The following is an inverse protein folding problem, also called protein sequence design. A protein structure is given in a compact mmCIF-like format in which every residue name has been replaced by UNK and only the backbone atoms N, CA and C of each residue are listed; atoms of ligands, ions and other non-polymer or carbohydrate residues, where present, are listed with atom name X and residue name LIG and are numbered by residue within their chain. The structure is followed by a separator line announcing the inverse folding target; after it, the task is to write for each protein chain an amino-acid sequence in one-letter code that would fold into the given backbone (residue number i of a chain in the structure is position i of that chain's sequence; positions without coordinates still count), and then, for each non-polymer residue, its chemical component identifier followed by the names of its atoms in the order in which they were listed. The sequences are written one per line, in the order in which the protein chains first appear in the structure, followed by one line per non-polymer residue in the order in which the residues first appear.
data_IF_159867079813
#
_entry.id   IF_159867079813
#
_cell.length_a   1.000
_cell.length_b   1.000
_cell.length_c   1.000
_cell.angle_alpha   90.00
_cell.angle_beta   90.00
_cell.angle_gamma   90.00
#
_symmetry.space_group_name_H-M   'P 1'
#
loop_
_entity.id
_entity.type
_entity.pdbx_description
1 polymer ?
#
# COMPACT_ATOMS: atom_id res chain seq x y z
N UNK A 1 -12.70 23.20 -10.64
CA UNK A 1 -11.41 23.19 -10.67
C UNK A 1 -10.69 23.10 -9.67
N UNK A 2 -10.55 21.75 -8.94
CA UNK A 2 -10.04 21.56 -7.72
C UNK A 2 -8.04 21.68 -7.88
N UNK A 3 -7.61 22.79 -7.19
CA UNK A 3 -6.62 22.87 -7.16
C UNK A 3 -5.64 22.46 -5.12
N UNK A 4 -5.12 21.18 -5.02
CA UNK A 4 -4.92 20.93 -3.59
C UNK A 4 -3.28 21.20 -3.58
N UNK A 5 -3.42 22.11 -2.97
CA UNK A 5 -1.79 22.62 -2.47
C UNK A 5 -0.54 22.32 -3.22
N UNK A 6 0.00 23.90 -3.19
CA UNK A 6 1.05 24.01 -3.78
C UNK A 6 1.47 23.33 -5.24
N UNK A 7 1.00 23.56 -6.32
CA UNK A 7 0.99 22.77 -7.64
C UNK A 7 2.66 23.89 -8.18
N UNK A 8 3.77 22.95 -7.77
CA UNK A 8 4.81 23.02 -8.28
C UNK A 8 4.46 22.30 -10.10
N UNK A 9 4.21 22.86 -10.81
CA UNK A 9 3.96 22.83 -12.18
C UNK A 9 4.86 22.22 -12.90
N UNK A 10 5.39 21.01 -12.58
CA UNK A 10 6.64 19.71 -13.60
C UNK A 10 5.87 19.89 -14.46
N UNK A 11 6.75 20.05 -15.34
CA UNK A 11 6.37 20.01 -16.92
C UNK A 11 6.11 18.74 -17.43
N UNK A 12 6.51 17.83 -17.24
CA UNK A 12 6.56 16.72 -17.17
C UNK A 12 5.58 15.26 -16.59
N UNK A 13 4.94 15.85 -15.43
CA UNK A 13 3.57 15.36 -14.64
C UNK A 13 2.37 14.94 -15.66
N UNK A 14 2.23 13.92 -15.54
CA UNK A 14 0.79 13.25 -15.95
C UNK A 14 -0.82 14.18 -15.93
N UNK A 15 -1.15 14.07 -17.03
CA UNK A 15 -2.25 14.75 -16.41
C UNK A 15 -3.62 14.34 -15.79
N UNK A 16 -3.60 13.19 -16.14
CA UNK A 16 -4.51 11.93 -16.19
C UNK A 16 -4.67 10.66 -15.38
N UNK A 17 -3.26 10.04 -15.11
CA UNK A 17 -2.76 8.95 -14.27
C UNK A 17 -2.33 9.32 -12.69
N UNK A 18 -2.76 8.84 -11.99
CA UNK A 18 -2.02 9.20 -10.53
C UNK A 18 -0.56 8.86 -10.70
N UNK A 19 0.13 9.79 -9.95
CA UNK A 19 1.02 10.16 -9.64
C UNK A 19 1.69 10.59 -8.20
N UNK A 20 2.70 10.28 -8.03
CA UNK A 20 2.97 10.23 -6.59
C UNK A 20 3.77 11.71 -6.58
N UNK A 21 3.50 12.82 -4.96
CA UNK A 21 3.70 14.18 -5.32
C UNK A 21 5.03 14.33 -5.44
N UNK A 22 5.96 13.47 -4.39
CA UNK A 22 7.25 13.44 -3.97
C UNK A 22 7.91 12.22 -4.04
N UNK A 23 9.12 12.20 -3.72
CA UNK A 23 9.82 10.45 -3.62
C UNK A 23 9.54 9.66 -5.20
N UNK A 24 9.96 8.15 -4.52
CA UNK A 24 10.08 7.09 -6.06
C UNK A 24 8.51 6.54 -5.65
N UNK A 25 7.74 6.47 -6.25
CA UNK A 25 6.87 5.60 -6.55
C UNK A 25 6.96 3.91 -7.61
N UNK A 26 6.95 2.70 -7.33
CA UNK A 26 7.09 1.73 -7.76
C UNK A 26 5.44 0.62 -8.11
N UNK A 27 5.52 -0.41 -7.69
CA UNK A 27 4.57 -1.40 -7.80
C UNK A 27 2.98 -0.57 -7.45
N UNK A 28 2.24 -0.88 -8.42
CA UNK A 28 0.60 -0.72 -7.30
C UNK A 28 0.38 -1.77 -6.96
N UNK A 29 -0.14 -1.33 -6.13
CA UNK A 29 -0.84 -2.99 -4.47
C UNK A 29 -2.41 -2.51 -4.04
N UNK A 30 -2.52 -3.84 -3.84
CA UNK A 30 -3.76 -3.53 -3.25
C UNK A 30 -5.03 -3.14 -3.65
N UNK A 31 -5.10 -3.08 -5.11
CA UNK A 31 -6.19 -2.19 -5.60
C UNK A 31 -7.72 -3.38 -5.53
N UNK A 32 -8.36 -2.41 -4.62
CA UNK A 32 -9.61 -2.70 -4.21
C UNK A 32 -10.81 -1.58 -3.86
N UNK A 33 -12.00 -2.17 -4.79
CA UNK A 33 -12.92 -1.30 -4.06
C UNK A 33 -13.38 -1.60 -2.96
N UNK A 34 -13.98 -0.55 -2.06
CA UNK A 34 -14.64 -0.84 -1.13
C UNK A 34 -15.48 0.49 -0.40
N UNK A 35 -16.67 0.61 -0.29
CA UNK A 35 -17.87 1.24 0.20
C UNK A 35 -17.44 2.77 -0.49
N UNK A 36 -17.73 2.64 -2.04
CA UNK A 36 -17.64 4.08 -3.07
C UNK A 36 -16.63 4.15 -3.32
N UNK A 37 -15.42 4.09 -2.71
CA UNK A 37 -14.26 4.46 -3.23
C UNK A 37 -13.65 3.20 -3.78
N UNK A 38 -12.40 3.37 -4.89
CA UNK A 38 -11.54 2.54 -5.59
C UNK A 38 -10.28 2.68 -4.51
N UNK A 39 -9.74 2.05 -3.65
CA UNK A 39 -8.41 2.08 -3.15
C UNK A 39 -7.20 1.53 -4.21
N UNK A 40 -6.32 2.85 -4.31
CA UNK A 40 -5.00 2.06 -4.85
C UNK A 40 -3.39 2.44 -3.96
N UNK A 41 -3.00 1.13 -3.60
CA UNK A 41 -1.57 1.26 -2.51
C UNK A 41 -0.74 1.43 -3.65
N UNK A 42 0.36 1.43 -3.62
CA UNK A 42 1.98 1.59 -4.04
C UNK A 42 2.87 2.17 -3.08
N UNK A 43 4.07 1.17 -3.33
CA UNK A 43 5.62 1.11 -3.25
C UNK A 43 5.50 2.37 -2.94
N UNK A 44 6.07 2.84 -1.83
CA UNK A 44 6.32 4.68 -1.93
C UNK A 44 8.22 4.34 -1.27
N UNK A 45 8.89 5.03 -1.67
CA UNK A 45 10.36 5.08 -1.29
C UNK A 45 10.52 5.93 -0.76
N UNK A 46 10.84 6.61 0.63
CA UNK A 46 11.27 7.51 1.18
C UNK A 46 12.18 7.35 2.84
N UNK A 47 13.23 8.08 1.59
CA UNK A 47 14.83 8.15 2.21
C UNK A 47 15.33 6.71 2.47
N UNK A 48 15.48 5.77 1.52
CA UNK A 48 15.57 4.26 1.16
C UNK A 48 14.77 3.27 2.56
N UNK A 49 13.63 3.61 2.51
CA UNK A 49 12.44 2.81 3.50
C UNK A 49 11.43 2.80 2.63
N UNK A 50 11.03 1.59 2.05
CA UNK A 50 9.52 1.38 1.35
C UNK A 50 8.26 1.14 2.10
N UNK A 51 7.38 2.08 1.99
CA UNK A 51 6.01 2.33 2.53
C UNK A 51 5.00 1.77 1.67
N UNK A 52 3.78 1.28 1.79
CA UNK A 52 2.86 2.00 1.16
C UNK A 52 2.02 2.68 1.30
N UNK A 53 2.46 3.80 0.13
CA UNK A 53 1.42 4.91 -0.09
C UNK A 53 -0.06 4.75 -0.45
N UNK A 54 -0.53 5.08 -0.33
CA UNK A 54 -2.14 5.19 -0.61
C UNK A 54 -3.04 6.57 -1.44
N UNK A 55 -4.27 6.41 -2.14
CA UNK A 55 -5.00 7.38 -2.73
C UNK A 55 -5.99 6.56 -2.80
N UNK A 56 -7.58 7.45 -2.73
CA UNK A 56 -8.48 7.02 -3.41
C UNK A 56 -9.55 7.68 -4.20
N UNK A 57 -9.98 7.31 -4.85
CA UNK A 57 -10.87 7.25 -5.62
C UNK A 57 -12.50 6.96 -5.85
N UNK A 58 -13.32 7.83 -6.49
CA UNK A 58 -14.83 7.52 -6.76
C UNK A 58 -14.62 7.25 -8.68
N UNK A 59 -13.57 7.82 -9.34
CA UNK A 59 -14.06 7.75 -10.71
C UNK A 59 -12.69 7.23 -11.46
N UNK A 60 -12.15 6.97 -10.69
CA UNK A 60 -10.44 6.31 -11.22
C UNK A 60 -9.52 7.41 -11.87
N UNK A 61 -10.12 8.20 -12.14
CA UNK A 61 -9.39 9.56 -12.66
C UNK A 61 -9.11 10.48 -11.99
N UNK A 62 -9.94 11.04 -10.82
CA UNK A 62 -9.28 11.94 -9.71
C UNK A 62 -8.76 11.45 -8.40
N UNK A 63 -8.07 11.51 -8.42
CA UNK A 63 -7.34 10.86 -7.05
C UNK A 63 -6.73 12.03 -6.00
N UNK A 64 -7.79 11.26 -4.50
CA UNK A 64 -7.13 11.79 -2.98
C UNK A 64 -6.23 11.13 -2.64
N UNK A 65 -4.77 11.40 -2.12
CA UNK A 65 -3.70 11.02 -1.50
C UNK A 65 -4.41 10.76 0.17
N UNK A 66 -3.67 9.46 0.65
CA UNK A 66 -4.01 9.27 1.63
C UNK A 66 -2.74 9.67 2.97
N UNK A 67 -2.64 9.70 4.06
CA UNK A 67 -1.60 9.07 4.55
C UNK A 67 -0.79 7.42 4.23
N UNK A 68 0.49 7.35 4.67
CA UNK A 68 0.84 6.26 3.84
C UNK A 68 0.27 4.90 4.95
N UNK A 69 -0.57 3.52 3.96
CA UNK A 69 -1.02 2.76 5.16
C UNK A 69 0.06 1.90 5.80
N UNK A 70 0.85 1.55 5.79
CA UNK A 70 1.79 0.84 6.13
C UNK A 70 2.81 1.06 5.79
N UNK A 71 3.49 1.32 7.49
CA UNK A 71 4.77 1.69 7.46
C UNK A 71 6.05 0.82 7.76
N UNK A 72 7.10 0.60 6.87
CA UNK A 72 8.11 -0.22 7.45
C UNK A 72 8.51 0.02 9.23
N UNK A 73 8.54 -1.59 10.03
CA UNK A 73 8.90 -1.73 11.50
C UNK A 73 10.23 -2.53 11.61
N UNK A 74 10.31 -2.98 13.00
CA UNK A 74 11.31 -3.75 12.97
C UNK A 74 11.71 -4.83 12.75
N UNK A 75 10.80 -5.33 11.93
CA UNK A 75 11.03 -6.77 10.75
C UNK A 75 11.46 -6.41 9.49
N UNK A 76 10.50 -5.26 8.88
CA UNK A 76 11.10 -5.31 7.88
C UNK A 76 10.69 -3.75 6.81
N UNK A 77 11.24 -3.79 5.54
CA UNK A 77 10.46 -3.17 4.58
C UNK A 77 9.45 -3.32 4.23
N UNK A 78 8.10 -2.36 3.93
CA UNK A 78 6.97 -3.47 3.47
C UNK A 78 7.02 -3.12 2.14
N UNK A 79 7.20 -4.56 1.52
CA UNK A 79 6.96 -4.66 -0.10
C UNK A 79 6.28 -5.36 -0.38
N UNK A 80 5.53 -5.71 -2.08
CA UNK A 80 4.39 -5.14 -2.60
C UNK A 80 3.86 -6.61 -2.02
N UNK A 81 2.37 -6.35 -2.09
CA UNK A 81 1.09 -7.60 -1.98
C UNK A 81 -0.01 -7.26 -2.57
N UNK A 82 -1.32 -7.82 -2.07
CA UNK A 82 -2.32 -7.37 -2.19
C UNK A 82 -3.86 -7.09 -1.22
N UNK A 83 -4.74 -6.37 -1.65
CA UNK A 83 -5.73 -6.26 -0.50
C UNK A 83 -7.17 -6.54 -0.77
N UNK A 84 -7.37 -7.32 -0.07
CA UNK A 84 -9.00 -8.24 -0.29
C UNK A 84 -10.16 -7.01 1.16
N UNK A 85 -11.34 -7.17 0.58
CA UNK A 85 -12.40 -7.02 1.45
C UNK A 85 -12.66 -8.24 2.34
N UNK A 86 -12.93 -8.18 3.82
CA UNK A 86 -12.98 -9.01 4.34
C UNK A 86 -14.85 -8.32 4.99
N UNK A 87 -15.07 -8.96 4.51
CA UNK A 87 -16.98 -8.32 4.36
C UNK A 87 -17.04 -9.13 6.18
N UNK A 88 -16.87 -10.31 5.96
CA UNK A 88 -17.55 -10.98 7.73
C UNK A 88 -17.58 -10.22 8.80
N UNK A 89 -15.71 -9.67 8.63
CA UNK A 89 -15.26 -9.27 10.14
C UNK A 89 -15.42 -7.66 9.58
N UNK A 90 -16.12 -7.00 8.50
CA UNK A 90 -16.52 -5.63 8.14
C UNK A 90 -15.09 -5.11 8.29
N UNK A 91 -14.47 -5.60 7.17
CA UNK A 91 -12.59 -4.84 7.45
C UNK A 91 -12.11 -4.52 5.89
N UNK A 92 -10.90 -4.35 5.94
CA UNK A 92 -10.12 -4.44 4.53
C UNK A 92 -8.84 -5.21 4.94
N UNK A 93 -8.21 -5.90 4.65
CA UNK A 93 -7.24 -6.57 4.76
C UNK A 93 -6.06 -6.38 3.91
N UNK A 94 -5.16 -6.13 3.91
CA UNK A 94 -3.86 -5.73 3.57
C UNK A 94 -2.69 -7.15 3.65
N UNK A 95 -2.26 -7.96 2.81
CA UNK A 95 -0.94 -8.58 2.92
C UNK A 95 -0.21 -8.59 1.68
N UNK A 96 1.17 -8.55 2.55
CA UNK A 96 2.25 -7.73 1.69
C UNK A 96 3.59 -8.65 1.99
N UNK A 97 4.90 -8.18 1.63
CA UNK A 97 6.10 -8.45 1.81
C UNK A 97 6.47 -7.91 2.68
N UNK A 98 7.19 -8.35 3.72
CA UNK A 98 7.86 -8.15 4.59
C UNK A 98 9.89 -8.19 3.77
N UNK A 99 10.66 -6.95 3.63
CA UNK A 99 11.95 -7.30 3.38
C UNK A 99 12.56 -6.95 4.55
N UNK A 100 13.21 -8.20 5.36
CA UNK A 100 13.59 -8.15 6.92
C UNK A 100 14.92 -6.93 6.80
N UNK A 101 14.96 -6.09 7.02
CA UNK A 101 16.63 -5.06 7.55
C UNK A 101 17.50 -6.00 7.56
N UNK A 102 17.66 -6.97 8.31
CA UNK A 102 19.29 -7.98 8.18
C UNK A 102 19.39 -9.24 7.37
N UNK A 103 18.70 -9.71 6.96
CA UNK A 103 18.68 -11.31 6.30
C UNK A 103 18.70 -10.74 5.01
N UNK A 104 17.45 -9.56 4.55
CA UNK A 104 16.86 -9.74 3.20
C UNK A 104 16.19 -10.65 2.94
N UNK A 105 15.73 -11.88 3.70
CA UNK A 105 14.88 -12.58 4.06
C UNK A 105 13.02 -11.82 3.21
N UNK A 106 12.35 -12.68 2.60
CA UNK A 106 11.30 -12.36 2.36
C UNK A 106 10.08 -13.06 3.38
N UNK A 107 9.14 -12.54 3.49
CA UNK A 107 8.16 -13.11 4.85
C UNK A 107 6.79 -12.05 4.83
N UNK A 108 5.26 -12.89 4.57
CA UNK A 108 4.68 -12.92 4.32
C UNK A 108 3.62 -12.06 5.46
N UNK A 109 3.51 -10.66 5.62
CA UNK A 109 2.84 -10.14 6.46
C UNK A 109 1.23 -9.08 6.55
N UNK A 110 0.23 -9.49 7.35
CA UNK A 110 -1.53 -8.60 7.48
C UNK A 110 -0.93 -7.25 8.26
N UNK A 111 -2.21 -6.60 7.85
CA UNK A 111 -2.96 -5.85 8.25
C UNK A 111 -3.95 -5.60 7.92
N UNK A 112 -4.88 -4.73 8.73
CA UNK A 112 -6.42 -4.48 8.44
C UNK A 112 -6.76 -2.91 8.98
N UNK A 113 -7.65 -2.71 8.51
CA UNK A 113 -8.17 -1.50 8.44
C UNK A 113 -9.71 -1.29 8.74
N UNK A 114 -10.15 -1.51 9.84
CA UNK A 114 -11.92 -1.05 10.23
C UNK A 114 -12.87 -0.08 10.14
N UNK A 115 -11.62 1.47 9.14
CA UNK A 115 -12.35 2.98 9.52
C UNK A 115 -12.32 2.88 7.77
N UNK A 116 -12.62 1.89 6.87
CA UNK A 116 -12.72 2.03 5.47
C UNK A 116 -11.38 2.42 4.63
N UNK A 117 -9.99 1.88 5.22
CA UNK A 117 -9.08 1.95 4.40
C UNK A 117 -8.02 3.81 5.09
N UNK A 118 -8.80 4.40 5.79
CA UNK A 118 -8.08 5.24 6.68
C UNK A 118 -7.00 5.21 7.79
N UNK A 119 -6.75 4.15 8.65
CA UNK A 119 -6.25 3.56 9.15
C UNK A 119 -5.42 2.18 9.25
N UNK A 120 -4.60 1.60 9.29
CA UNK A 120 -3.75 0.43 9.39
C UNK A 120 -3.42 0.34 10.31
N UNK A 121 -3.70 -0.90 11.18
CA UNK A 121 -3.03 -2.03 12.35
C UNK A 121 -2.33 -3.13 12.06
N UNK A 122 -1.40 -3.55 12.01
CA UNK A 122 -0.62 -4.63 11.55
C UNK A 122 -0.56 -5.90 12.55
N UNK A 123 -0.87 -7.00 11.93
CA UNK A 123 -0.97 -8.36 12.63
C UNK A 123 -0.32 -8.21 13.51
N UNK A 124 -0.38 -8.64 14.73
CA UNK A 124 0.52 -8.64 16.24
C UNK A 124 1.37 -9.88 15.71
N UNK A 125 0.48 -10.84 15.14
CA UNK A 125 1.57 -11.89 14.73
C UNK A 125 2.35 -12.34 13.71
N UNK A 126 3.14 -10.87 13.37
CA UNK A 126 3.65 -11.01 11.40
C UNK A 126 4.74 -11.78 12.43
N UNK A 127 5.40 -11.97 11.28
CA UNK A 127 5.18 -12.52 10.11
C UNK A 127 4.50 -13.29 9.86
N UNK A 128 3.60 -13.42 9.03
CA UNK A 128 2.47 -14.57 9.17
C UNK A 128 2.57 -15.92 7.91
N UNK A 129 3.67 -15.49 7.20
CA UNK A 129 4.09 -16.74 6.53
C UNK A 129 5.64 -16.81 6.38
N UNK A 130 6.28 -17.77 6.69
CA UNK A 130 8.22 -17.55 6.22
C UNK A 130 8.27 -18.85 5.28
N UNK A 131 9.20 -18.51 4.55
CA UNK A 131 9.79 -19.37 3.71
C UNK A 131 10.92 -19.73 3.50
N UNK A 132 11.87 -20.52 3.19
CA UNK A 132 13.38 -20.51 3.12
C UNK A 132 14.13 -19.95 1.47
N UNK A 133 12.95 -20.28 0.89
CA UNK A 133 13.41 -20.00 -0.80
C UNK A 133 13.56 -18.71 -1.22
N UNK A 134 14.49 -18.45 -1.81
CA UNK A 134 14.63 -17.03 -2.11
C UNK A 134 13.32 -16.04 -3.22
N UNK A 135 13.19 -15.49 -2.69
CA UNK A 135 11.95 -14.58 -3.98
C UNK A 135 10.49 -14.83 -3.23
N UNK A 136 10.63 -15.26 -2.25
CA UNK A 136 9.14 -15.63 -1.38
C UNK A 136 8.60 -14.37 -1.33
N UNK A 137 7.73 -13.95 -2.07
CA UNK A 137 6.90 -12.01 -2.15
C UNK A 137 5.94 -12.23 -2.96
N UNK A 138 5.04 -11.33 -2.91
CA UNK A 138 3.79 -10.73 -3.65
C UNK A 138 2.99 -11.45 -3.55
N UNK A 139 2.37 -11.66 -2.19
CA UNK A 139 1.28 -12.44 -2.12
C UNK A 139 0.02 -11.84 -2.69
N UNK A 140 -0.89 -12.71 -3.62
CA UNK A 140 -1.79 -12.64 -3.94
C UNK A 140 -3.26 -13.06 -2.82
N UNK A 141 -4.29 -12.74 -2.74
CA UNK A 141 -5.43 -12.95 -1.89
C UNK A 141 -6.66 -12.75 -2.91
N UNK A 142 -7.09 -13.28 -2.59
CA UNK A 142 -8.87 -13.21 -3.28
C UNK A 142 -9.66 -14.13 -2.66
N UNK A 143 -11.08 -14.18 -3.00
CA UNK A 143 -12.17 -14.62 -2.79
C UNK A 143 -12.55 -16.01 -3.27
#
# INVERSE_FOLDING_TARGET
MWMPDGIHMEKYRPKIHFSAKDFVINDPNGLVYYDGEYHLFHQYNINEQIYWGHAVSTDLVHWKRLPNAIAPDEIGQIWSGSAVVDEENHRMAAFFTYSEHVTGRQSQGAAFSYDKGRTWEKYEKNPILTDERPDFRDPKVFR
#
